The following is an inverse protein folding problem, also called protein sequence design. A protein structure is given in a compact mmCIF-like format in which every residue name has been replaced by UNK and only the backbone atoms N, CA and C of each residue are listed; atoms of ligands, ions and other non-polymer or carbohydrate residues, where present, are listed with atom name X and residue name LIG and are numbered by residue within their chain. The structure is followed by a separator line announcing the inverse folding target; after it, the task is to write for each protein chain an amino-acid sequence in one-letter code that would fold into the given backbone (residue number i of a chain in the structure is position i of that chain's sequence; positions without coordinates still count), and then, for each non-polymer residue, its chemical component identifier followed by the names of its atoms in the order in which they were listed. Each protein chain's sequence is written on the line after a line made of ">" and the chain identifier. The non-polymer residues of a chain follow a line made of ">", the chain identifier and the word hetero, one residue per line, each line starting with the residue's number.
data_IF_248905857633
#
_entry.id   IF_248905857633
#
_cell.length_a   1.000
_cell.length_b   1.000
_cell.length_c   1.000
_cell.angle_alpha   90.00
_cell.angle_beta   90.00
_cell.angle_gamma   90.00
#
_symmetry.space_group_name_H-M   'P 1'
#
loop_
_entity.id
_entity.type
_entity.pdbx_description
1 polymer ?
#
# COMPACT_ATOMS: atom_id res chain seq x y z
N UNK A 1 -7.99 3.77 -25.43
CA UNK A 1 -8.15 3.62 -23.83
C UNK A 1 -7.61 2.89 -22.97
N UNK A 2 -6.78 2.42 -21.95
CA UNK A 2 -7.20 1.60 -21.40
C UNK A 2 -7.94 2.46 -20.09
N UNK A 3 -8.65 1.40 -19.15
CA UNK A 3 -9.22 2.05 -18.08
C UNK A 3 -8.30 1.33 -16.92
N UNK A 4 -8.61 2.28 -15.61
CA UNK A 4 -7.84 1.60 -14.81
C UNK A 4 -9.04 1.45 -13.53
N UNK A 5 -9.30 0.01 -13.38
CA UNK A 5 -10.61 -0.27 -12.48
C UNK A 5 -10.13 -0.77 -11.12
N UNK A 6 -10.81 -0.23 -9.66
CA UNK A 6 -11.05 -0.93 -8.75
C UNK A 6 -11.51 -2.03 -8.33
N UNK A 7 -10.58 -2.99 -8.18
CA UNK A 7 -11.28 -4.83 -8.23
C UNK A 7 -11.34 -5.45 -6.44
N UNK A 8 -10.74 -4.54 -5.47
CA UNK A 8 -10.46 -5.35 -4.06
C UNK A 8 -9.99 -3.78 -3.80
N UNK A 9 -10.75 -4.21 -2.01
CA UNK A 9 -10.15 -3.11 -0.92
C UNK A 9 -10.33 -3.78 -0.03
N UNK A 10 -9.30 -2.95 0.78
CA UNK A 10 -9.23 -3.48 2.65
C UNK A 10 -8.60 -2.43 3.30
N UNK A 11 -8.94 -2.85 4.66
CA UNK A 11 -8.93 -1.72 5.63
C UNK A 11 -8.47 -2.35 6.98
N UNK A 12 -8.14 -1.70 7.93
CA UNK A 12 -7.29 -1.73 8.89
C UNK A 12 -8.00 -0.92 10.36
N UNK A 13 -8.78 -1.79 10.97
CA UNK A 13 -9.13 -0.42 11.66
C UNK A 13 -8.21 0.58 12.57
N UNK A 14 -8.45 1.82 12.71
CA UNK A 14 -7.77 2.95 13.43
C UNK A 14 -7.86 2.75 14.60
N UNK A 15 -6.12 2.89 15.22
CA UNK A 15 -6.33 2.65 16.72
C UNK A 15 -6.09 4.46 17.08
N UNK A 16 -6.32 4.71 18.76
CA UNK A 16 -6.17 5.81 19.41
C UNK A 16 -4.46 5.65 19.12
N UNK A 17 -4.19 6.97 18.97
CA UNK A 17 -2.53 7.94 19.07
C UNK A 17 -2.58 7.51 20.54
N UNK A 18 -1.12 7.15 21.06
CA UNK A 18 -0.71 6.85 22.18
C UNK A 18 -1.22 6.04 23.70
N UNK A 19 -2.29 5.02 23.14
CA UNK A 19 -3.19 4.95 23.91
C UNK A 19 -3.51 3.60 23.16
N UNK A 20 -3.74 3.08 22.25
CA UNK A 20 -4.38 2.00 21.04
C UNK A 20 -3.92 0.84 21.19
N UNK A 21 -4.46 0.25 20.69
CA UNK A 21 -3.97 -1.18 20.31
C UNK A 21 -2.82 -0.85 19.50
N UNK A 22 -2.49 -0.24 18.43
CA UNK A 22 -1.37 -0.25 17.36
C UNK A 22 -0.61 0.45 17.66
N UNK A 23 -0.48 0.68 18.87
CA UNK A 23 1.11 1.82 19.58
C UNK A 23 2.03 0.99 19.25
N UNK A 24 2.41 -0.35 19.55
CA UNK A 24 3.50 -1.03 19.37
C UNK A 24 3.64 -2.12 18.48
N UNK A 25 2.45 -1.57 17.18
CA UNK A 25 2.69 -2.37 16.06
C UNK A 25 3.37 -1.66 14.80
N UNK A 26 4.40 -2.56 14.29
CA UNK A 26 5.51 -1.14 13.69
C UNK A 26 4.39 -1.29 12.16
N UNK A 27 4.69 -0.59 11.67
CA UNK A 27 3.73 0.28 10.28
C UNK A 27 3.82 -0.96 9.35
N UNK A 28 4.74 -1.89 8.98
CA UNK A 28 5.11 -2.37 7.80
C UNK A 28 4.10 -3.75 8.22
N UNK A 29 4.31 -3.93 9.46
CA UNK A 29 3.19 -5.12 9.89
C UNK A 29 1.70 -5.25 9.80
N UNK A 30 1.34 -3.61 10.41
CA UNK A 30 0.10 -3.17 10.25
C UNK A 30 -0.34 -3.27 8.53
N UNK A 31 0.28 -2.66 7.58
CA UNK A 31 0.21 -2.61 6.39
C UNK A 31 0.17 -3.57 5.80
N UNK A 32 1.18 -4.92 6.09
CA UNK A 32 0.70 -5.89 5.51
C UNK A 32 -0.56 -6.73 5.83
N UNK A 33 -1.38 -6.64 7.02
CA UNK A 33 -2.57 -7.27 6.85
C UNK A 33 -3.70 -6.96 5.42
N UNK A 34 -3.62 -5.63 5.55
CA UNK A 34 -4.17 -4.78 4.72
C UNK A 34 -3.98 -5.24 3.03
N UNK A 35 -2.67 -5.16 2.68
CA UNK A 35 -2.08 -5.92 1.22
C UNK A 35 -2.56 -7.47 0.83
N UNK A 36 -2.10 -8.29 1.96
CA UNK A 36 -2.85 -9.56 1.88
C UNK A 36 -4.06 -9.75 2.51
N UNK A 37 -4.96 -8.81 2.61
CA UNK A 37 -6.70 -8.89 2.34
C UNK A 37 -6.79 -8.72 1.02
N UNK A 38 -6.47 -7.41 0.55
CA UNK A 38 -6.84 -7.34 -0.79
C UNK A 38 -6.40 -8.44 -1.65
N UNK A 39 -5.14 -8.64 -1.67
CA UNK A 39 -4.48 -9.69 -2.83
C UNK A 39 -5.55 -10.71 -2.39
N UNK A 40 -6.01 -11.39 -1.35
CA UNK A 40 -6.76 -12.46 -1.33
C UNK A 40 -8.16 -12.20 -1.99
N UNK A 41 -8.77 -11.19 -1.45
CA UNK A 41 -10.05 -10.69 -1.97
C UNK A 41 -10.34 -10.75 -3.23
N UNK A 42 -8.98 -10.59 -4.11
CA UNK A 42 -8.91 -9.80 -5.68
C UNK A 42 -9.08 -11.29 -6.19
N UNK A 43 -8.75 -12.59 -5.64
CA UNK A 43 -8.44 -13.47 -6.23
C UNK A 43 -7.16 -13.95 -7.29
N UNK A 44 -6.27 -13.12 -7.17
CA UNK A 44 -4.70 -12.94 -7.93
C UNK A 44 -3.87 -13.27 -6.94
N UNK A 45 -2.58 -14.33 -7.99
CA UNK A 45 -1.25 -14.42 -8.18
C UNK A 45 -0.53 -13.42 -7.49
N UNK A 46 0.34 -13.08 -5.96
CA UNK A 46 0.79 -12.07 -5.80
C UNK A 46 2.05 -11.50 -6.71
N UNK A 47 2.41 -12.75 -7.17
CA UNK A 47 3.24 -12.62 -8.59
C UNK A 47 2.58 -11.75 -9.71
N UNK A 48 1.70 -11.65 -9.64
CA UNK A 48 1.08 -10.88 -10.83
C UNK A 48 0.94 -9.45 -10.59
N UNK A 49 1.41 -8.77 -9.35
CA UNK A 49 1.43 -7.52 -8.76
C UNK A 49 2.89 -7.03 -9.49
N UNK A 50 2.88 -5.62 -10.26
CA UNK A 50 3.53 -5.07 -10.90
C UNK A 50 4.38 -4.17 -10.15
N UNK A 51 3.41 -3.41 -9.10
CA UNK A 51 4.31 -2.55 -8.46
C UNK A 51 2.83 -2.54 -7.45
N UNK A 52 3.31 -1.33 -5.92
CA UNK A 52 2.88 -1.33 -5.10
C UNK A 52 3.34 0.07 -4.62
N UNK A 53 2.13 1.30 -4.75
CA UNK A 53 2.26 2.32 -4.55
C UNK A 53 1.55 2.69 -3.57
N UNK A 54 2.56 3.04 -2.29
CA UNK A 54 2.08 3.62 -0.73
C UNK A 54 1.98 4.84 -0.43
N UNK A 55 1.06 5.25 -0.11
CA UNK A 55 1.06 6.64 0.50
C UNK A 55 1.37 6.96 2.17
N UNK A 56 2.13 7.40 2.32
CA UNK A 56 2.94 7.74 3.47
C UNK A 56 3.14 9.82 3.79
N UNK A 57 2.39 10.30 5.08
CA UNK A 57 2.63 11.65 5.46
C UNK A 57 4.09 11.53 6.30
N UNK A 58 4.40 10.80 6.91
CA UNK A 58 4.97 10.90 7.73
C UNK A 58 6.40 9.80 7.63
N UNK A 59 7.25 9.27 6.97
CA UNK A 59 8.87 8.61 6.56
C UNK A 59 9.34 8.41 7.72
N UNK A 60 8.93 8.28 9.17
CA UNK A 60 10.01 8.44 10.21
C UNK A 60 9.67 7.38 10.95
N UNK A 61 10.54 6.53 12.10
CA UNK A 61 10.64 5.31 12.40
C UNK A 61 10.18 4.22 12.08
N UNK A 62 9.46 3.58 12.14
CA UNK A 62 8.70 2.24 11.40
C UNK A 62 8.32 2.47 10.14
N UNK A 63 8.13 3.93 9.90
CA UNK A 63 7.51 3.93 8.08
C UNK A 63 8.90 4.96 7.16
N UNK A 64 9.62 4.73 8.20
CA UNK A 64 11.45 5.03 7.93
C UNK A 64 11.68 4.42 6.65
N UNK A 65 12.51 4.91 5.61
CA UNK A 65 12.73 4.14 4.35
C UNK A 65 11.68 4.13 3.32
N UNK A 66 11.47 3.13 2.50
CA UNK A 66 10.65 2.50 1.66
C UNK A 66 9.41 1.91 2.62
N UNK A 67 8.22 2.30 2.88
CA UNK A 67 7.05 1.70 3.65
C UNK A 67 6.10 0.61 2.35
N UNK A 68 6.22 1.32 1.33
CA UNK A 68 5.73 0.33 0.67
C UNK A 68 6.53 -1.26 0.39
N UNK A 69 7.80 -1.25 0.16
CA UNK A 69 8.54 -2.59 0.02
C UNK A 69 8.91 -3.14 1.24
N UNK A 70 8.57 -2.42 2.30
CA UNK A 70 8.84 -3.19 3.33
C UNK A 70 7.49 -3.67 4.23
N UNK A 71 6.32 -3.33 3.79
CA UNK A 71 5.40 -3.61 3.70
C UNK A 71 4.59 -4.73 2.85
N UNK A 72 5.23 -4.46 1.85
CA UNK A 72 4.94 -5.38 0.99
C UNK A 72 5.97 -7.12 1.02
N UNK A 73 7.06 -6.85 1.40
CA UNK A 73 7.74 -7.90 1.91
C UNK A 73 7.20 -8.72 3.00
N UNK A 74 6.68 -7.79 4.06
CA UNK A 74 6.33 -8.17 5.41
C UNK A 74 4.66 -8.84 4.68
N UNK A 75 3.81 -8.61 3.69
CA UNK A 75 2.65 -9.31 3.27
C UNK A 75 3.08 -10.56 2.75
N UNK A 76 4.45 -10.81 2.49
CA UNK A 76 4.81 -12.11 1.59
C UNK A 76 4.57 -12.31 0.29
N UNK A 77 4.45 -10.99 -0.50
CA UNK A 77 4.64 -10.39 -1.78
C UNK A 77 6.06 -11.10 -2.15
N UNK A 78 6.41 -11.57 -3.39
CA UNK A 78 7.82 -12.25 -3.97
C UNK A 78 8.93 -10.69 -3.78
N UNK A 79 9.94 -11.08 -4.00
CA UNK A 79 10.89 -10.11 -3.69
C UNK A 79 11.01 -9.47 -5.04
N UNK A 80 10.45 -10.00 -6.36
CA UNK A 80 10.57 -9.70 -7.78
C UNK A 80 9.43 -8.05 -7.53
N UNK A 81 8.51 -8.37 -6.48
CA UNK A 81 7.63 -7.03 -6.77
C UNK A 81 8.01 -5.78 -5.81
N UNK A 82 8.48 -4.54 -6.95
CA UNK A 82 8.90 -3.22 -6.72
C UNK A 82 7.87 -3.21 -5.16
N UNK A 83 8.24 -1.43 -5.15
CA UNK A 83 7.58 -1.10 -4.30
C UNK A 83 7.88 0.68 -4.23
N UNK A 84 7.22 1.58 -4.18
CA UNK A 84 6.67 3.12 -4.30
C UNK A 84 6.59 3.55 -3.16
N UNK A 85 7.23 4.51 -2.15
CA UNK A 85 6.79 5.59 -1.49
C UNK A 85 6.61 6.79 -1.32
N UNK A 86 4.69 7.32 -1.70
CA UNK A 86 4.37 8.56 -2.19
C UNK A 86 4.58 9.49 -0.77
N UNK A 87 5.31 10.49 -0.65
CA UNK A 87 4.67 11.60 0.62
C UNK A 87 3.66 12.33 -0.37
N UNK A 88 2.53 13.26 -0.10
CA UNK A 88 1.87 14.28 -0.23
C UNK A 88 1.37 14.64 0.60
N UNK A 89 1.74 14.66 2.05
CA UNK A 89 1.13 14.88 3.46
C UNK A 89 -0.31 14.22 3.68
N UNK A 90 -0.96 15.05 3.70
CA UNK A 90 -2.62 14.10 3.95
C UNK A 90 -3.33 13.62 2.58
N UNK A 91 -2.89 13.90 1.43
CA UNK A 91 -3.47 13.25 0.58
C UNK A 91 -2.02 12.24 -0.30
N UNK A 92 -1.52 12.04 0.82
CA UNK A 92 -0.40 11.14 -0.15
C UNK A 92 -1.25 9.34 -0.30
N UNK A 93 -2.47 8.92 -0.05
CA UNK A 93 -2.84 8.08 -0.53
C UNK A 93 -3.82 8.16 -1.50
N UNK A 94 -4.34 9.29 -1.26
CA UNK A 94 -5.41 10.12 -3.10
C UNK A 94 -4.02 10.03 -4.15
N UNK A 95 -3.05 10.46 -3.67
CA UNK A 95 -1.95 10.57 -5.06
C UNK A 95 -1.37 8.97 -5.17
N UNK A 96 -1.28 7.82 -3.83
CA UNK A 96 -0.96 7.04 -4.76
C UNK A 96 -1.82 6.28 -5.70
N UNK A 97 -3.19 6.40 -5.23
CA UNK A 97 -4.39 5.77 -6.09
C UNK A 97 -4.00 6.33 -7.67
N UNK A 98 -3.87 7.60 -7.62
CA UNK A 98 -3.76 8.56 -9.34
C UNK A 98 -2.62 7.81 -9.87
N UNK A 99 -1.22 8.09 -8.83
CA UNK A 99 -0.18 7.33 -9.45
C UNK A 99 -0.77 5.71 -10.24
N UNK A 100 -1.40 5.29 -9.30
CA UNK A 100 -1.71 3.61 -9.91
C UNK A 100 -2.15 3.40 -11.04
N UNK A 101 -3.34 4.48 -10.73
CA UNK A 101 -4.13 4.55 -12.15
C UNK A 101 -3.29 5.24 -13.42
N UNK A 102 -2.68 5.95 -13.06
CA UNK A 102 -1.59 6.62 -14.54
C UNK A 102 -0.94 5.32 -15.02
N UNK A 103 -0.17 4.91 -14.13
CA UNK A 103 0.39 3.56 -14.23
C UNK A 103 -0.46 2.41 -15.23
N UNK A 104 -1.05 2.05 -14.88
CA UNK A 104 -2.30 1.17 -15.70
C UNK A 104 -2.23 1.86 -17.35
N UNK A 105 -2.88 3.19 -17.17
CA UNK A 105 -3.09 3.95 -18.39
C UNK A 105 -2.24 4.31 -19.58
N UNK A 106 -1.15 4.60 -18.69
CA UNK A 106 -0.04 5.06 -19.56
C UNK A 106 1.38 4.16 -19.74
N UNK A 107 1.66 3.02 -18.55
CA UNK A 107 3.17 3.18 -18.63
C UNK A 107 2.60 1.21 -18.90
N UNK A 108 1.41 0.46 -19.09
CA UNK A 108 0.86 -0.41 -19.81
C UNK A 108 0.98 -1.67 -18.06
N UNK A 109 1.05 -0.85 -16.76
CA UNK A 109 1.13 -2.12 -16.13
C UNK A 109 -0.50 -2.52 -16.01
N UNK A 110 -0.72 -3.89 -15.08
CA UNK A 110 -2.19 -4.54 -15.35
C UNK A 110 -2.46 -4.41 -14.20
N UNK A 111 -1.83 -5.14 -13.15
CA UNK A 111 -2.05 -4.84 -11.66
C UNK A 111 -1.12 -4.00 -10.46
N UNK A 112 -1.98 -3.37 -10.01
CA UNK A 112 -1.20 -2.44 -9.35
C UNK A 112 -1.85 -2.64 -7.48
N UNK A 113 -1.11 -2.65 -6.57
CA UNK A 113 -1.72 -2.44 -4.94
C UNK A 113 -1.35 -0.59 -5.11
N UNK A 114 -2.24 -0.08 -4.24
CA UNK A 114 -2.16 0.98 -3.36
C UNK A 114 -3.05 1.11 -2.06
N UNK A 115 -2.23 2.03 -1.65
CA UNK A 115 -2.77 2.20 -0.27
C UNK A 115 -2.25 3.56 0.68
N UNK A 116 -3.11 3.74 1.79
CA UNK A 116 -2.39 4.75 2.48
C UNK A 116 -2.62 4.47 3.90
N UNK A 117 -1.50 4.42 4.54
CA UNK A 117 -1.85 4.62 6.40
C UNK A 117 -2.41 6.02 6.84
N UNK A 118 -3.37 6.03 7.13
CA UNK A 118 -4.40 7.24 7.83
C UNK A 118 -3.08 7.14 9.44
N UNK A 119 -2.40 8.51 9.42
CA UNK A 119 -1.77 8.52 11.02
C UNK A 119 -2.76 9.05 11.76
N UNK A 120 -3.99 8.69 12.11
CA UNK A 120 -4.74 8.64 13.22
C UNK A 120 -5.10 7.62 14.22
#
# INVERSE_FOLDING_TARGET
>A
MRSAVIVSTARTPIGRAYRGAFNMTPSPTLSAYSIRAAVERAGIDPAEVDDVCWGSALQQGSQAGNTARTALLRAGLPISVPGMTIDRQCSSGLMAIATAAKQIVSDNMDCLLYTSPSPR
#
